data_IF_649685804392
#
_entry.id   IF_649685804392
#
_cell.length_a   1.000
_cell.length_b   1.000
_cell.length_c   1.000
_cell.angle_alpha   90.00
_cell.angle_beta   90.00
_cell.angle_gamma   90.00
#
_symmetry.space_group_name_H-M   'P 1'
#
loop_
_entity.id
_entity.type
_entity.pdbx_description
1 polymer ?
#
# COMPACT_ATOMS: atom_id res chain seq x y z
N UNK A 1 23.73 7.39 -4.21
CA UNK A 1 22.57 7.16 -3.54
C UNK A 1 21.91 8.44 -4.08
N UNK A 2 20.22 8.83 -3.76
CA UNK A 2 19.83 10.37 -3.93
C UNK A 2 18.89 10.14 -2.80
N UNK A 3 18.91 11.31 -2.87
CA UNK A 3 17.62 12.06 -1.90
C UNK A 3 16.23 11.73 -2.16
N UNK A 4 15.32 11.41 -1.64
CA UNK A 4 13.71 11.40 -2.33
C UNK A 4 13.00 11.63 -0.73
N UNK A 5 11.80 12.02 -1.73
CA UNK A 5 10.70 12.50 -0.62
C UNK A 5 10.19 11.26 -0.02
N UNK A 6 10.49 11.32 1.77
CA UNK A 6 9.54 10.09 2.23
C UNK A 6 8.55 10.68 2.28
N UNK A 7 7.70 11.51 2.65
CA UNK A 7 6.37 11.97 3.10
C UNK A 7 5.47 11.38 1.73
N UNK A 8 5.46 11.47 0.12
CA UNK A 8 4.57 10.82 -0.13
C UNK A 8 4.59 9.40 -0.56
N UNK A 9 5.70 8.65 0.51
CA UNK A 9 5.71 7.57 0.35
C UNK A 9 5.26 6.83 1.75
N UNK A 10 5.35 7.78 2.93
CA UNK A 10 4.58 7.27 3.90
C UNK A 10 3.10 7.51 3.82
N UNK A 11 2.95 8.43 3.36
CA UNK A 11 1.32 8.52 2.91
C UNK A 11 0.39 7.25 1.75
N UNK A 12 1.23 6.71 1.25
CA UNK A 12 1.09 6.01 0.26
C UNK A 12 0.85 4.65 1.06
N UNK A 13 1.98 4.27 2.22
CA UNK A 13 2.12 3.17 3.30
C UNK A 13 0.70 3.42 4.28
N UNK A 14 0.43 4.40 4.48
CA UNK A 14 -0.92 4.39 5.59
C UNK A 14 -2.05 4.23 4.65
N UNK A 15 -2.36 4.61 3.23
CA UNK A 15 -3.25 4.84 2.77
C UNK A 15 -3.60 3.07 2.38
N UNK A 16 -2.53 2.34 2.17
CA UNK A 16 -2.28 0.75 2.28
C UNK A 16 -2.98 -0.03 3.25
N UNK A 17 -2.52 0.30 4.43
CA UNK A 17 -2.94 0.07 5.93
C UNK A 17 -3.81 0.37 5.88
N UNK A 18 -4.64 1.37 5.91
CA UNK A 18 -5.71 1.71 5.76
C UNK A 18 -7.37 1.13 5.09
N UNK A 19 -6.52 0.42 3.95
CA UNK A 19 -7.40 -0.01 2.68
C UNK A 19 -7.64 -1.58 3.76
N UNK A 20 -6.21 -2.23 3.48
CA UNK A 20 -6.58 -3.31 4.41
C UNK A 20 -7.23 -4.04 5.98
N UNK A 21 -7.25 -2.68 6.79
CA UNK A 21 -7.99 -2.29 7.97
C UNK A 21 -9.35 -2.23 7.74
N UNK A 22 -9.77 -1.37 6.47
CA UNK A 22 -11.12 -1.59 6.11
C UNK A 22 -11.30 -2.69 5.28
N UNK A 23 -10.91 -3.40 4.95
CA UNK A 23 -10.82 -5.42 4.22
C UNK A 23 -11.59 -5.89 5.55
N UNK A 24 -10.75 -5.55 6.68
CA UNK A 24 -10.98 -6.48 7.70
C UNK A 24 -11.78 -5.92 8.56
N UNK A 25 -12.45 -4.93 8.48
CA UNK A 25 -13.60 -4.23 9.18
C UNK A 25 -14.54 -4.64 8.47
N UNK A 26 -14.98 -4.33 6.68
CA UNK A 26 -15.89 -5.01 6.14
C UNK A 26 -16.19 -6.41 6.37
N UNK A 27 -15.31 -7.01 6.19
CA UNK A 27 -15.09 -8.96 6.73
C UNK A 27 -15.88 -9.30 5.29
N UNK A 28 -16.47 -10.27 5.23
CA UNK A 28 -16.59 -11.49 3.86
C UNK A 28 -18.03 -10.95 3.43
N UNK A 29 -18.00 -10.92 2.24
CA UNK A 29 -17.32 -10.26 0.57
C UNK A 29 -16.63 -9.58 0.70
N UNK A 30 -17.42 -8.03 1.57
CA UNK A 30 -17.19 -6.84 1.28
C UNK A 30 -15.58 -6.30 1.13
N UNK A 31 -15.07 -7.22 1.97
CA UNK A 31 -13.81 -6.58 2.15
C UNK A 31 -12.45 -7.17 1.09
N UNK A 32 -13.19 -8.32 -0.06
CA UNK A 32 -12.51 -8.10 -1.03
C UNK A 32 -12.43 -7.18 -1.34
N UNK A 33 -13.10 -5.80 -1.51
CA UNK A 33 -13.37 -4.80 -2.75
C UNK A 33 -11.44 -3.64 -1.96
N UNK A 34 -11.93 -3.32 -1.06
CA UNK A 34 -10.73 -2.46 -0.66
C UNK A 34 -9.45 -3.16 -0.30
N UNK A 35 -9.34 -4.65 -0.01
CA UNK A 35 -8.03 -5.34 -0.78
C UNK A 35 -7.79 -5.58 -1.88
N UNK A 36 -8.60 -5.64 -3.00
CA UNK A 36 -8.16 -5.34 -4.29
C UNK A 36 -8.04 -4.75 -4.61
N UNK A 37 -8.74 -3.38 -4.39
CA UNK A 37 -7.89 -2.07 -4.33
C UNK A 37 -6.63 -1.57 -4.04
N UNK A 38 -6.08 -2.35 -2.98
CA UNK A 38 -4.98 -1.88 -2.22
C UNK A 38 -3.61 -2.94 -3.23
N UNK A 39 -4.37 -3.99 -3.70
CA UNK A 39 -3.36 -4.82 -4.48
C UNK A 39 -3.31 -4.11 -6.10
N UNK A 40 -4.60 -3.70 -6.60
CA UNK A 40 -4.09 -3.20 -7.83
C UNK A 40 -3.58 -2.01 -7.66
N UNK A 41 -3.76 -1.02 -6.99
CA UNK A 41 -2.64 0.29 -6.41
C UNK A 41 -1.33 0.09 -5.99
N UNK A 42 -0.91 -1.05 -5.46
CA UNK A 42 0.40 -1.67 -5.92
C UNK A 42 1.06 -1.71 -7.01
N UNK A 43 0.11 -2.31 -7.64
CA UNK A 43 0.79 -3.00 -9.21
C UNK A 43 0.39 -1.77 -10.35
N UNK A 44 -0.36 -0.81 -9.90
CA UNK A 44 -0.53 0.44 -11.05
C UNK A 44 0.69 1.19 -10.71
N UNK A 45 0.89 1.46 -9.72
CA UNK A 45 2.15 2.50 -9.07
C UNK A 45 3.35 2.18 -9.14
N UNK A 46 3.53 0.56 -10.22
CA UNK A 46 4.81 0.00 -10.37
C UNK A 46 4.81 0.67 -11.47
N UNK A 47 4.06 0.71 -12.53
CA UNK A 47 4.10 0.93 -14.11
C UNK A 47 4.44 2.12 -14.55
N UNK A 48 3.64 2.78 -13.50
CA UNK A 48 2.95 4.12 -14.06
C UNK A 48 3.02 5.14 -12.61
N UNK A 49 3.96 5.93 -12.50
CA UNK A 49 4.66 7.18 -11.78
C UNK A 49 3.80 8.31 -11.70
N UNK A 50 2.79 8.28 -13.16
CA UNK A 50 1.68 9.39 -12.77
C UNK A 50 0.28 8.66 -11.95
N UNK A 51 0.09 7.24 -11.92
CA UNK A 51 -1.17 6.41 -11.68
C UNK A 51 -0.88 6.42 -10.22
N UNK A 52 0.63 6.59 -9.65
CA UNK A 52 0.22 6.83 -8.01
C UNK A 52 -0.40 8.16 -7.53
N UNK A 53 -1.57 7.94 -7.18
CA UNK A 53 -2.90 8.30 -6.66
C UNK A 53 -2.84 9.31 -5.51
N UNK A 54 -1.96 8.68 -4.91
CA UNK A 54 -1.65 8.60 -3.65
C UNK A 54 -0.89 10.18 -3.14
N UNK A 55 0.26 9.33 -4.54
CA UNK A 55 1.68 10.63 -4.44
C UNK A 55 1.16 11.87 -5.03
N UNK A 56 0.59 11.75 -5.79
CA UNK A 56 -0.71 12.59 -6.34
C UNK A 56 -1.32 13.42 -5.30
N UNK A 57 -2.18 12.92 -5.11
CA UNK A 57 -2.74 13.64 -3.98
C UNK A 57 -1.83 14.50 -2.86
N UNK A 58 -0.60 13.79 -2.21
CA UNK A 58 0.33 14.91 -1.64
C UNK A 58 1.15 16.25 -2.17
N UNK A 59 1.22 15.52 -3.50
CA UNK A 59 1.87 16.71 -4.55
C UNK A 59 1.11 17.83 -4.82
N UNK A 60 -0.19 17.41 -5.02
CA UNK A 60 -1.33 18.55 -5.55
C UNK A 60 -2.06 19.29 -4.43
N UNK A 61 -2.58 18.20 -3.62
CA UNK A 61 -3.40 19.09 -2.35
C UNK A 61 -2.65 18.90 -0.80
N UNK A 62 -1.92 17.69 -0.46
CA UNK A 62 -1.20 17.90 0.44
C UNK A 62 -0.40 19.28 1.40
N UNK A 63 0.81 19.04 0.06
CA UNK A 63 1.85 19.64 0.09
C UNK A 63 1.82 21.15 -0.24
N UNK A 64 0.71 21.68 -0.96
CA UNK A 64 0.17 23.00 -1.59
C UNK A 64 -0.67 23.50 -0.49
N UNK A 65 -1.29 22.76 0.64
CA UNK A 65 -2.33 23.31 1.62
C UNK A 65 -1.63 23.20 2.82
N UNK A 66 -0.16 22.50 2.87
CA UNK A 66 0.96 22.62 3.80
C UNK A 66 0.23 21.56 5.19
N UNK A 67 -0.31 20.33 4.73
CA UNK A 67 -0.62 19.73 5.49
C UNK A 67 0.38 18.57 6.10
N UNK A 68 1.18 18.13 4.65
CA UNK A 68 2.38 17.46 5.08
C UNK A 68 3.81 18.09 4.57
N UNK A 69 4.57 18.13 5.67
CA UNK A 69 5.91 18.55 5.49
C UNK A 69 6.76 17.39 4.42
N UNK A 70 7.64 18.18 3.24
CA UNK A 70 8.19 17.42 2.09
C UNK A 70 9.49 17.24 3.04
N UNK A 71 10.11 15.60 3.48
CA UNK A 71 11.52 15.54 4.24
C UNK A 71 12.25 14.72 3.32
N UNK A 72 13.13 15.11 3.35
CA UNK A 72 14.02 13.94 1.89
C UNK A 72 15.01 12.78 2.42
N UNK A 73 15.11 11.89 2.23
CA UNK A 73 16.03 10.92 2.91
C UNK A 73 16.77 9.90 1.79
N UNK A 74 17.85 9.61 1.58
CA UNK A 74 19.00 9.18 1.13
C UNK A 74 18.11 7.10 1.20
N UNK A 75 17.91 6.72 -0.04
CA UNK A 75 17.08 5.50 -0.19
C UNK A 75 17.34 4.73 -1.02
N UNK A 76 17.44 2.99 -1.38
CA UNK A 76 17.59 2.23 -2.14
C UNK A 76 16.46 1.45 -3.07
N UNK A 77 15.78 2.34 -3.77
CA UNK A 77 14.68 1.57 -4.38
C UNK A 77 14.46 0.37 -5.52
N UNK A 78 15.25 -0.01 -5.85
CA UNK A 78 15.30 -1.14 -6.24
C UNK A 78 14.69 -2.63 -5.44
N UNK A 79 15.11 -2.91 -4.16
CA UNK A 79 14.30 -3.53 -2.92
C UNK A 79 13.05 -3.45 -2.95
N UNK A 80 12.60 -1.75 -2.72
CA UNK A 80 11.32 -1.35 -2.48
C UNK A 80 10.49 -1.43 -4.10
N UNK A 81 10.96 -2.10 -5.19
CA UNK A 81 10.37 -1.84 -5.98
C UNK A 81 9.81 -3.83 -6.37
N UNK A 82 11.03 -4.53 -5.82
CA UNK A 82 10.06 -5.76 -5.41
C UNK A 82 9.50 -6.14 -4.38
N UNK A 83 9.33 -5.50 -3.27
CA UNK A 83 8.13 -5.60 -2.25
C UNK A 83 7.19 -4.97 -2.56
N UNK A 84 7.09 -4.09 -3.20
CA UNK A 84 5.47 -3.31 -3.84
C UNK A 84 5.16 -4.83 -4.74
N UNK A 85 5.71 -5.01 -5.91
CA UNK A 85 4.81 -6.57 -6.73
C UNK A 85 4.65 -7.25 -5.77
N UNK A 86 5.48 -7.82 -4.73
CA UNK A 86 5.16 -9.12 -4.02
C UNK A 86 3.74 -8.94 -3.33
N UNK A 87 3.91 -7.60 -2.48
CA UNK A 87 2.59 -6.98 -1.96
C UNK A 87 1.51 -6.99 -2.58
N UNK A 88 1.37 -6.75 -3.88
CA UNK A 88 0.44 -6.36 -4.69
C UNK A 88 -0.57 -7.49 -4.96
N UNK A 89 0.34 -8.68 -5.56
CA UNK A 89 0.15 -9.72 -6.04
C UNK A 89 -0.49 -10.48 -4.49
N UNK A 90 0.00 -10.73 -3.50
CA UNK A 90 -0.64 -11.52 -2.25
C UNK A 90 -1.89 -10.89 -2.10
N UNK A 91 -1.64 -9.26 -2.11
CA UNK A 91 -3.37 -8.87 -1.60
C UNK A 91 -4.38 -8.99 -2.77
N UNK A 92 -4.06 -9.00 -4.13
CA UNK A 92 -5.25 -9.66 -4.96
C UNK A 92 -5.34 -11.06 -4.62
N UNK A 93 -4.33 -11.98 -4.45
CA UNK A 93 -4.52 -13.39 -4.06
C UNK A 93 -5.48 -13.60 -3.24
N UNK A 94 -5.22 -12.78 -1.89
CA UNK A 94 -5.62 -12.32 -0.79
C UNK A 94 -7.66 -12.15 -1.20
N UNK A 95 -7.30 -11.17 -1.66
CA UNK A 95 -8.91 -10.66 -2.41
C UNK A 95 -9.56 -11.94 -3.07
N UNK A 96 -9.01 -12.81 -4.38
CA UNK A 96 -9.64 -13.78 -4.40
C UNK A 96 -9.85 -15.09 -3.39
N UNK A 97 -9.40 -15.46 -2.74
CA UNK A 97 -9.53 -15.95 -1.40
C UNK A 97 -10.54 -15.34 -0.97
N UNK A 98 -10.55 -14.46 -0.50
CA UNK A 98 -12.46 -13.67 0.56
C UNK A 98 -13.35 -13.98 -0.68
N UNK A 99 -13.17 -13.68 -1.56
CA UNK A 99 -14.43 -13.99 -2.86
C UNK A 99 -15.20 -15.61 -2.73
N UNK A 100 -13.81 -16.21 -2.88
CA UNK A 100 -14.04 -18.09 -2.99
C UNK A 100 -14.33 -18.57 -1.62
N UNK A 101 -14.29 -18.14 -0.55
CA UNK A 101 -14.89 -17.93 1.33
C UNK A 101 -13.76 -18.77 1.69
N UNK A 102 -12.70 -18.57 1.42
CA UNK A 102 -11.08 -18.99 2.01
C UNK A 102 -10.66 -17.93 3.10
N UNK A 103 -11.74 -17.53 3.75
CA UNK A 103 -11.57 -16.25 4.95
C UNK A 103 -9.84 -16.68 5.44
N UNK A 104 -9.67 -17.27 6.18
CA UNK A 104 -8.43 -17.77 7.24
C UNK A 104 -7.04 -17.74 6.54
N UNK A 105 -7.68 -18.29 4.99
CA UNK A 105 -6.50 -18.11 4.24
C UNK A 105 -5.97 -16.82 3.72
N UNK A 106 -6.76 -15.72 3.78
CA UNK A 106 -7.04 -14.76 3.26
C UNK A 106 -6.02 -14.29 4.20
N UNK A 107 -6.60 -13.99 5.50
CA UNK A 107 -6.52 -13.27 6.28
C UNK A 107 -4.78 -13.87 7.22
N UNK A 108 -4.82 -14.66 6.30
CA UNK A 108 -3.32 -15.27 7.29
C UNK A 108 -2.49 -14.53 6.32
N UNK A 109 -2.49 -14.28 5.28
CA UNK A 109 -1.61 -13.90 3.96
C UNK A 109 -1.49 -12.07 3.84
N UNK A 110 -2.53 -11.56 4.43
CA UNK A 110 -2.53 -10.38 4.45
C UNK A 110 -1.48 -9.56 5.61
N UNK A 111 -2.27 -10.49 7.01
CA UNK A 111 -1.73 -10.52 8.19
C UNK A 111 -0.14 -10.26 7.99
N UNK A 112 0.17 -11.69 7.36
CA UNK A 112 1.70 -11.66 7.39
C UNK A 112 2.38 -10.42 6.42
N UNK A 113 1.71 -9.83 5.31
CA UNK A 113 2.42 -8.67 4.80
C UNK A 113 2.35 -7.22 5.02
N UNK A 114 0.98 -7.05 6.11
CA UNK A 114 1.10 -6.00 6.98
C UNK A 114 1.92 -5.68 7.88
N UNK A 115 2.79 -7.29 8.45
CA UNK A 115 3.51 -7.15 9.81
C UNK A 115 5.22 -6.64 8.86
N UNK A 116 5.29 -7.02 7.48
CA UNK A 116 6.59 -7.04 7.25
C UNK A 116 6.29 -5.69 6.67
N UNK A 117 5.22 -5.21 6.28
CA UNK A 117 5.75 -3.36 6.09
C UNK A 117 5.21 -2.49 7.36
N UNK A 118 5.03 -2.96 8.61
CA UNK A 118 4.85 -2.25 9.69
C UNK A 118 6.30 -1.96 10.31
N UNK A 119 7.26 -2.80 10.00
CA UNK A 119 8.44 -2.86 10.51
C UNK A 119 9.52 -2.21 9.71
N UNK A 120 9.32 -1.35 8.68
CA UNK A 120 9.54 -0.05 7.61
C UNK A 120 8.92 0.88 8.12
N UNK A 121 7.91 1.20 8.81
CA UNK A 121 7.19 2.28 8.91
C UNK A 121 8.35 3.01 10.12
N UNK A 122 8.63 2.13 11.21
CA UNK A 122 8.66 2.71 12.65
C UNK A 122 10.40 2.58 12.62
N UNK A 123 11.43 2.37 11.04
CA UNK A 123 12.74 2.34 11.14
C UNK A 123 13.08 3.95 10.32
#
# INVERSE_FOLDING_TARGET
MGTFDVTARKAHQWTMIVLVALAFVFGEPLGALPLALAGAIMLVGRFWWPADIVRQFVWRVAEPAGWLPRIEREEDHATRRVARVMGGIVWLVGAALLLSGFATGAWILAFAIARSRGSIASA
#
